data_IF_208462281840
#
_entry.id   IF_208462281840
#
_cell.length_a   1.000
_cell.length_b   1.000
_cell.length_c   1.000
_cell.angle_alpha   90.00
_cell.angle_beta   90.00
_cell.angle_gamma   90.00
#
_symmetry.space_group_name_H-M   'P 1'
#
loop_
_entity.id
_entity.type
_entity.pdbx_description
1 polymer ?
#
# COMPACT_ATOMS: atom_id res chain seq x y z
N UNK A 1 -54.67 -44.00 -2.02
CA UNK A 1 -54.09 -42.70 -2.30
C UNK A 1 -53.58 -41.92 -1.24
N UNK A 2 -52.51 -41.49 -1.24
CA UNK A 2 -52.17 -40.45 0.11
C UNK A 2 -50.99 -40.88 0.70
N UNK A 3 -50.00 -41.43 0.60
CA UNK A 3 -48.89 -41.81 1.38
C UNK A 3 -47.97 -40.35 1.36
N UNK A 4 -46.42 -40.46 2.10
CA UNK A 4 -45.58 -39.57 2.74
C UNK A 4 -46.17 -38.30 3.40
N UNK A 5 -45.96 -38.71 4.70
CA UNK A 5 -44.24 -38.08 5.65
C UNK A 5 -43.73 -36.94 5.12
N UNK A 6 -43.38 -36.47 7.05
CA UNK A 6 -42.41 -36.32 7.70
C UNK A 6 -41.64 -35.54 6.66
N UNK A 7 -40.83 -34.26 7.93
CA UNK A 7 -40.04 -33.83 8.95
C UNK A 7 -39.72 -32.37 9.24
N UNK A 8 -39.31 -32.32 10.55
CA UNK A 8 -38.13 -31.06 10.39
C UNK A 8 -38.05 -29.74 10.36
N UNK A 9 -38.34 -28.99 11.56
CA UNK A 9 -37.94 -27.36 11.98
C UNK A 9 -37.13 -27.57 11.45
N UNK A 10 -36.45 -26.60 10.99
CA UNK A 10 -35.36 -25.38 10.76
C UNK A 10 -34.39 -25.38 11.36
N UNK A 11 -32.90 -26.39 11.64
CA UNK A 11 -31.92 -25.86 11.80
C UNK A 11 -31.00 -24.87 11.38
N UNK A 12 -30.65 -23.84 12.35
CA UNK A 12 -29.70 -23.62 11.79
C UNK A 12 -29.77 -21.73 12.07
N UNK A 13 -27.90 -21.55 13.02
CA UNK A 13 -27.95 -19.97 13.01
C UNK A 13 -27.74 -19.14 11.97
N UNK A 14 -27.48 -17.58 12.26
CA UNK A 14 -25.99 -17.25 12.50
C UNK A 14 -26.41 -15.87 12.48
N UNK A 15 -25.07 -15.92 13.38
CA UNK A 15 -24.77 -14.09 13.75
C UNK A 15 -25.12 -12.47 12.57
N UNK A 16 -25.57 -11.62 13.17
CA UNK A 16 -25.70 -10.46 11.83
C UNK A 16 -24.28 -9.75 12.06
N UNK A 17 -22.76 -9.89 11.91
CA UNK A 17 -22.14 -8.90 11.36
C UNK A 17 -22.54 -8.19 10.07
N UNK A 18 -22.74 -7.25 10.16
CA UNK A 18 -23.18 -6.22 8.73
C UNK A 18 -21.42 -6.22 8.14
N UNK A 19 -21.47 -7.46 6.95
CA UNK A 19 -20.70 -7.12 5.91
C UNK A 19 -20.93 -5.60 5.09
N UNK A 20 -20.44 -4.69 5.55
CA UNK A 20 -19.89 -3.59 4.39
C UNK A 20 -18.78 -4.54 3.07
N UNK A 21 -20.15 -4.49 2.22
CA UNK A 21 -19.43 -4.85 1.14
C UNK A 21 -17.92 -3.73 0.75
N UNK A 22 -17.02 -4.14 1.09
CA UNK A 22 -15.96 -3.23 0.90
C UNK A 22 -15.53 -3.92 -0.58
N UNK A 23 -15.97 -2.95 -2.00
CA UNK A 23 -15.36 -3.53 -2.68
C UNK A 23 -14.01 -3.96 -2.85
N UNK A 24 -13.31 -5.10 -3.05
CA UNK A 24 -11.85 -5.29 -2.68
C UNK A 24 -11.12 -4.69 -3.95
N UNK A 25 -10.80 -3.53 -4.13
CA UNK A 25 -10.06 -3.53 -5.08
C UNK A 25 -8.36 -4.19 -4.62
N UNK A 26 -8.15 -4.59 -6.04
CA UNK A 26 -7.05 -5.76 -5.77
C UNK A 26 -5.73 -4.53 -5.97
N UNK A 27 -5.12 -4.21 -4.52
CA UNK A 27 -3.79 -4.13 -5.26
C UNK A 27 -2.58 -4.71 -5.69
N UNK A 28 -2.41 -3.94 -6.76
CA UNK A 28 -1.03 -5.02 -7.62
C UNK A 28 0.22 -4.14 -7.68
N UNK A 29 0.46 -2.97 -7.59
CA UNK A 29 1.70 -2.42 -7.17
C UNK A 29 1.68 -1.39 -6.09
N UNK A 30 2.42 -0.98 -5.64
CA UNK A 30 2.64 -0.14 -4.79
C UNK A 30 4.08 0.47 -5.06
N UNK A 31 4.39 1.88 -5.20
CA UNK A 31 5.88 2.78 -5.52
C UNK A 31 6.24 3.59 -4.29
N UNK A 32 7.62 4.22 -4.18
CA UNK A 32 7.73 4.97 -3.50
C UNK A 32 9.09 5.60 -4.11
N UNK A 33 8.67 6.90 -4.65
CA UNK A 33 9.29 7.48 -5.67
C UNK A 33 10.17 9.23 -4.65
N UNK A 34 11.70 9.12 -4.69
CA UNK A 34 12.37 10.06 -3.84
C UNK A 34 13.18 10.99 -4.79
N UNK A 35 13.15 12.41 -4.84
CA UNK A 35 13.90 12.96 -5.65
C UNK A 35 14.27 13.93 -5.00
N UNK A 36 15.74 14.39 -5.13
CA UNK A 36 16.58 16.08 -5.19
C UNK A 36 16.99 15.87 -6.88
N UNK A 37 17.80 17.36 -6.97
CA UNK A 37 18.29 17.97 -8.21
C UNK A 37 19.53 16.95 -8.51
N UNK A 38 19.84 15.82 -7.84
CA UNK A 38 21.30 15.56 -7.91
C UNK A 38 20.89 13.51 -7.68
N UNK A 39 19.56 12.97 -7.25
CA UNK A 39 19.50 12.25 -6.84
C UNK A 39 17.82 11.99 -7.22
N UNK A 40 18.00 10.40 -7.58
CA UNK A 40 16.37 9.80 -7.92
C UNK A 40 16.72 8.52 -7.48
N UNK A 41 15.32 7.74 -6.40
CA UNK A 41 15.79 6.30 -5.75
C UNK A 41 13.82 5.80 -6.16
N UNK A 42 13.73 5.62 -6.71
CA UNK A 42 12.55 4.48 -6.74
C UNK A 42 12.12 3.18 -6.34
N UNK A 43 11.46 2.97 -5.74
CA UNK A 43 11.27 1.32 -4.86
C UNK A 43 9.81 1.17 -5.69
N UNK A 44 9.88 0.20 -6.52
CA UNK A 44 8.57 -0.63 -6.53
C UNK A 44 7.90 -1.82 -6.18
N UNK A 45 6.96 -2.06 -5.28
CA UNK A 45 6.56 -3.51 -4.53
C UNK A 45 5.62 -4.01 -5.51
N UNK A 46 5.47 -5.21 -5.83
CA UNK A 46 4.31 -6.10 -5.75
C UNK A 46 4.82 -7.22 -5.30
N UNK A 47 3.59 -8.31 -5.80
CA UNK A 47 3.90 -9.68 -4.71
C UNK A 47 4.49 -10.64 -5.55
N UNK A 48 5.42 -10.84 -4.29
CA UNK A 48 6.65 -11.46 -4.33
C UNK A 48 7.97 -11.08 -4.95
N UNK A 49 8.08 -9.61 -4.80
CA UNK A 49 9.43 -8.21 -5.74
C UNK A 49 9.24 -7.04 -5.07
N UNK A 50 10.88 -6.87 -5.04
CA UNK A 50 10.94 -5.08 -5.06
C UNK A 50 11.26 -4.94 -5.95
N UNK A 51 11.65 -4.24 -6.73
CA UNK A 51 12.54 -3.31 -7.56
C UNK A 51 13.01 -2.21 -7.20
N UNK A 52 14.24 -1.96 -6.74
CA UNK A 52 14.68 -0.46 -6.65
C UNK A 52 15.61 -0.05 -7.55
N UNK A 53 15.68 1.09 -8.03
CA UNK A 53 16.22 1.92 -9.07
C UNK A 53 17.06 3.43 -8.28
N UNK A 54 17.47 2.78 -8.08
CA UNK A 54 19.06 4.55 -7.36
C UNK A 54 19.47 5.01 -8.95
N UNK A 55 19.58 5.89 -9.23
CA UNK A 55 20.09 7.33 -9.97
C UNK A 55 20.34 6.05 -11.50
N UNK A 56 19.41 5.10 -11.85
CA UNK A 56 19.12 4.57 -12.88
C UNK A 56 20.02 3.18 -12.78
N UNK A 57 20.86 2.76 -11.54
CA UNK A 57 21.20 1.21 -11.23
C UNK A 57 19.66 0.61 -10.55
N UNK A 58 19.57 0.08 -11.13
CA UNK A 58 18.25 -1.10 -11.25
C UNK A 58 18.99 -2.46 -10.55
N UNK A 59 18.47 -2.76 -9.37
CA UNK A 59 18.69 -4.36 -8.06
C UNK A 59 17.05 -4.35 -7.98
N UNK A 60 16.90 -5.43 -7.83
CA UNK A 60 15.62 -6.60 -7.89
C UNK A 60 15.87 -7.70 -6.65
N UNK A 61 14.80 -7.91 -5.85
CA UNK A 61 14.89 -8.83 -4.69
C UNK A 61 13.55 -9.45 -4.25
N UNK A 62 13.45 -10.29 -3.60
CA UNK A 62 12.63 -10.88 -3.37
C UNK A 62 12.07 -10.72 -2.31
N UNK A 63 10.09 -10.26 -1.96
CA UNK A 63 9.82 -9.90 -0.58
C UNK A 63 8.99 -11.22 -0.27
N UNK A 64 8.91 -11.63 1.39
CA UNK A 64 7.97 -12.30 1.41
C UNK A 64 6.56 -11.88 1.76
N UNK A 65 5.93 -12.97 1.97
CA UNK A 65 4.20 -12.70 1.58
C UNK A 65 3.61 -11.87 2.57
N UNK A 66 4.21 -12.44 3.67
CA UNK A 66 3.80 -11.32 5.02
C UNK A 66 3.80 -10.37 4.68
N UNK A 67 5.21 -9.26 3.88
CA UNK A 67 5.75 -8.26 4.11
C UNK A 67 4.76 -7.66 2.79
N UNK A 68 4.55 -8.31 1.86
CA UNK A 68 3.47 -8.07 1.13
C UNK A 68 1.85 -7.74 1.18
N UNK A 69 1.78 -8.80 2.18
CA UNK A 69 0.48 -8.78 2.78
C UNK A 69 0.00 -7.64 3.41
N UNK A 70 1.05 -7.18 4.57
CA UNK A 70 1.24 -6.05 5.37
C UNK A 70 1.18 -4.56 4.30
N UNK A 71 2.01 -4.70 3.39
CA UNK A 71 1.35 -3.38 2.42
C UNK A 71 0.16 -3.25 1.76
N UNK A 72 -0.59 -4.39 1.22
CA UNK A 72 -1.83 -4.44 1.15
C UNK A 72 -2.79 -4.18 2.05
N UNK A 73 -2.18 -4.57 3.37
CA UNK A 73 -3.50 -4.08 4.73
C UNK A 73 -3.50 -2.63 4.48
N UNK A 74 -2.08 -2.40 4.73
CA UNK A 74 -2.10 -0.74 4.95
C UNK A 74 -2.87 0.10 3.66
N UNK A 75 -2.30 0.09 2.38
CA UNK A 75 -3.36 -0.07 1.27
C UNK A 75 -4.46 0.47 1.11
N UNK A 76 -5.29 -0.54 1.91
CA UNK A 76 -6.91 -0.59 2.00
C UNK A 76 -7.34 0.05 3.24
N UNK A 77 -6.58 0.72 4.19
CA UNK A 77 -7.16 1.70 4.81
C UNK A 77 -6.64 3.05 4.12
N UNK A 78 -6.23 3.58 2.78
CA UNK A 78 -6.21 4.79 2.79
C UNK A 78 -7.38 4.70 1.47
N UNK A 79 -7.63 5.92 1.63
CA UNK A 79 -9.09 6.51 0.44
C UNK A 79 -7.85 6.77 -0.67
N UNK A 80 -8.31 5.88 -1.60
CA UNK A 80 -7.14 6.27 -2.57
C UNK A 80 -7.79 7.64 -3.83
N UNK A 81 -8.77 7.54 -3.81
CA UNK A 81 -9.62 8.77 -4.64
C UNK A 81 -9.05 10.44 -4.32
N UNK A 82 -8.86 10.14 -2.70
CA UNK A 82 -8.04 11.61 -2.01
C UNK A 82 -6.67 11.58 -1.64
N UNK A 83 -6.04 10.79 -2.12
CA UNK A 83 -4.74 10.50 -1.44
C UNK A 83 -4.06 11.27 -1.94
N UNK A 84 -4.48 12.23 -3.50
CA UNK A 84 -3.57 13.46 -4.10
C UNK A 84 -4.05 14.60 -2.91
N UNK A 85 -4.61 14.59 -2.41
CA UNK A 85 -5.27 15.95 -1.61
C UNK A 85 -4.76 16.17 0.06
N UNK A 86 -4.04 15.00 0.54
CA UNK A 86 -3.55 14.48 1.63
C UNK A 86 -2.51 15.64 1.89
N UNK A 87 -2.72 16.22 3.08
CA UNK A 87 -1.46 17.55 3.20
C UNK A 87 -0.41 17.12 4.04
N UNK A 88 1.08 17.49 3.06
CA UNK A 88 2.41 17.33 3.71
C UNK A 88 2.61 17.92 5.15
N UNK A 89 3.07 17.35 6.23
CA UNK A 89 3.15 17.86 7.62
C UNK A 89 4.31 18.68 7.67
N UNK A 90 5.32 18.93 6.91
CA UNK A 90 6.49 19.76 6.74
C UNK A 90 7.31 20.12 5.31
N UNK A 91 7.19 21.24 4.94
CA UNK A 91 8.04 21.19 3.53
C UNK A 91 9.75 22.04 3.08
N UNK A 92 10.32 21.25 3.95
CA UNK A 92 11.35 20.91 4.22
C UNK A 92 12.10 20.65 2.62
N UNK A 93 11.87 20.35 2.16
CA UNK A 93 11.90 19.80 0.49
C UNK A 93 12.08 21.27 -0.27
N UNK A 94 11.64 22.19 0.12
CA UNK A 94 11.75 23.69 -0.35
C UNK A 94 12.98 24.41 -0.21
N UNK A 95 13.89 23.58 1.26
CA UNK A 95 15.29 24.19 1.58
C UNK A 95 16.17 23.21 1.24
N UNK A 96 15.91 21.91 0.34
CA UNK A 96 16.61 20.97 -0.19
C UNK A 96 17.25 20.72 1.14
N UNK A 97 16.53 20.84 2.27
CA UNK A 97 16.80 19.52 3.82
C UNK A 97 16.12 18.48 3.80
N UNK A 98 15.07 17.99 2.94
CA UNK A 98 14.68 16.63 2.79
C UNK A 98 14.35 16.24 1.22
N UNK A 99 14.49 14.98 0.66
CA UNK A 99 13.93 14.75 -0.57
C UNK A 99 12.19 15.09 -0.58
N UNK A 100 11.93 15.25 -1.70
CA UNK A 100 10.42 15.21 -2.40
C UNK A 100 10.18 14.07 -2.82
N UNK A 101 9.08 13.30 -1.95
CA UNK A 101 8.81 11.75 -1.63
C UNK A 101 7.13 11.83 -2.10
N UNK A 102 6.70 10.92 -2.92
CA UNK A 102 5.44 10.74 -3.32
C UNK A 102 4.78 9.12 -2.83
N UNK A 103 4.19 8.45 -2.85
CA UNK A 103 3.51 7.12 -3.24
C UNK A 103 2.27 7.06 -4.29
N UNK A 104 3.03 6.36 -4.67
CA UNK A 104 1.91 5.51 -6.13
C UNK A 104 1.38 4.39 -5.70
N UNK A 105 -0.38 4.15 -5.18
CA UNK A 105 -1.07 2.61 -5.83
C UNK A 105 -1.57 2.51 -6.56
N UNK A 106 -1.16 1.03 -7.57
CA UNK A 106 -1.86 0.71 -8.49
C UNK A 106 -3.26 -0.24 -7.89
N UNK A 107 -4.12 0.14 -8.41
CA UNK A 107 -5.37 -0.84 -8.00
C UNK A 107 -6.13 -0.45 -8.87
N UNK A 108 -6.17 -2.19 -9.87
CA UNK A 108 -7.41 -2.68 -11.07
C UNK A 108 -6.96 -1.78 -11.93
N UNK A 109 -5.29 -1.51 -12.23
CA UNK A 109 -4.94 -0.77 -13.46
C UNK A 109 -5.05 0.15 -13.29
N UNK A 110 -5.39 0.98 -12.46
CA UNK A 110 -5.70 2.56 -11.74
C UNK A 110 -4.25 3.11 -11.40
N UNK A 111 -3.98 4.11 -11.08
CA UNK A 111 -2.67 4.55 -10.72
C UNK A 111 -3.29 5.96 -9.47
N UNK A 112 -3.13 5.70 -8.28
CA UNK A 112 -3.20 6.87 -7.34
C UNK A 112 -2.49 7.18 -6.55
N UNK A 113 -1.78 8.66 -6.81
CA UNK A 113 -0.53 9.02 -6.20
C UNK A 113 -1.10 9.99 -5.83
N UNK A 114 0.14 10.07 -4.58
CA UNK A 114 -0.31 11.12 -3.27
C UNK A 114 0.24 12.32 -3.93
N UNK A 115 -0.02 13.87 -3.32
CA UNK A 115 0.66 14.21 -2.93
C UNK A 115 1.80 14.32 -2.31
N UNK A 116 3.24 15.48 -2.77
CA UNK A 116 4.32 15.40 -2.23
C UNK A 116 4.43 15.89 -1.13
N UNK A 117 5.72 14.52 -0.41
CA UNK A 117 5.62 15.07 1.09
C UNK A 117 7.70 14.99 1.21
N UNK A 118 7.78 15.80 2.56
CA UNK A 118 8.94 15.34 3.31
C UNK A 118 9.50 13.62 3.45
N UNK A 119 10.48 13.37 2.63
CA UNK A 119 11.17 12.10 3.46
C UNK A 119 11.53 11.76 4.23
N UNK A 120 10.99 10.85 5.34
CA UNK A 120 10.83 10.43 6.56
C UNK A 120 9.65 11.15 7.41
N UNK A 121 8.81 12.17 6.68
CA UNK A 121 7.47 12.93 7.22
C UNK A 121 6.36 12.79 5.94
N UNK A 122 5.53 11.76 6.07
CA UNK A 122 4.57 11.35 5.25
C UNK A 122 3.03 11.88 5.61
N UNK A 123 2.16 12.44 5.00
CA UNK A 123 1.00 12.54 5.73
C UNK A 123 0.54 11.01 6.67
N UNK A 124 -0.11 11.60 7.82
CA UNK A 124 -1.07 10.91 8.77
C UNK A 124 -0.88 9.71 8.03
N UNK A 125 -1.98 9.73 7.19
CA UNK A 125 -2.54 8.12 6.38
C UNK A 125 -1.41 7.52 6.00
N UNK A 126 -0.39 8.16 4.86
CA UNK A 126 0.33 7.22 4.76
C UNK A 126 1.61 6.79 5.63
N UNK A 127 1.62 7.35 6.83
CA UNK A 127 2.36 6.62 7.96
C UNK A 127 3.06 4.80 8.14
N UNK A 128 1.75 4.49 8.00
CA UNK A 128 1.76 3.26 8.27
C UNK A 128 2.73 2.35 6.87
N UNK A 129 2.00 2.88 5.66
CA UNK A 129 2.89 2.19 4.39
C UNK A 129 4.05 2.66 4.34
N UNK A 130 4.18 4.26 4.88
CA UNK A 130 5.54 4.50 4.01
C UNK A 130 6.48 3.74 5.23
N UNK A 131 6.48 3.34 6.09
CA UNK A 131 7.01 2.93 7.73
C UNK A 131 7.13 1.74 6.94
N UNK A 132 6.40 0.80 6.40
CA UNK A 132 6.64 -0.95 5.75
C UNK A 132 7.50 -0.68 4.47
N UNK A 133 7.22 -0.26 3.54
CA UNK A 133 8.11 0.31 2.60
C UNK A 133 9.43 0.35 2.68
N UNK A 134 9.49 1.44 3.69
CA UNK A 134 11.16 1.85 4.41
C UNK A 134 11.97 0.67 5.18
N UNK A 135 11.05 -0.24 6.00
CA UNK A 135 11.35 -1.32 6.75
C UNK A 135 11.92 -2.54 5.57
N UNK A 136 11.31 -2.59 4.72
CA UNK A 136 11.72 -4.02 3.53
C UNK A 136 12.83 -3.07 3.15
N UNK A 137 12.90 -2.07 2.40
CA UNK A 137 13.89 -1.44 1.79
C UNK A 137 15.47 -1.49 2.55
N UNK A 138 15.59 -1.64 4.05
CA UNK A 138 16.43 -1.32 4.74
C UNK A 138 16.45 -2.76 4.93
N UNK A 139 15.96 -3.98 5.27
CA UNK A 139 16.44 -5.26 5.76
C UNK A 139 16.75 -5.85 4.78
N UNK A 140 16.94 -5.45 3.66
CA UNK A 140 17.79 -6.03 2.48
C UNK A 140 19.10 -6.12 2.01
N UNK A 141 19.31 -4.14 2.63
CA UNK A 141 20.56 -3.72 2.39
C UNK A 141 21.85 -4.27 3.55
N UNK A 142 21.64 -5.31 4.31
CA UNK A 142 22.43 -5.69 5.07
C UNK A 142 22.61 -7.29 4.79
N UNK A 143 22.09 -7.83 3.87
CA UNK A 143 22.58 -9.49 3.33
C UNK A 143 23.64 -9.25 2.05
#
# INVERSE_FOLDING_TARGET
MKNFIVTATISSCKTNMASHEKTIFKTEKVSLSERTRGTIRDFTLSNGKLVSSINGNINTQEISENDWSKIVEYTEQINAENISKLEAPTTKRFSDAALASHITITKNGTDYQSSTFDSGNPPLELKNLYTEIQRIIKTKKSN
#
